data_IF_724437841094
#
_entry.id   IF_724437841094
#
_cell.length_a   1.000
_cell.length_b   1.000
_cell.length_c   1.000
_cell.angle_alpha   90.00
_cell.angle_beta   90.00
_cell.angle_gamma   90.00
#
_symmetry.space_group_name_H-M   'P 1'
#
loop_
_entity.id
_entity.type
_entity.pdbx_description
1 polymer ?
#
# COMPACT_ATOMS: atom_id res chain seq x y z
N UNK A 1 -9.72 44.84 19.98
CA UNK A 1 -10.31 43.64 19.31
C UNK A 1 -9.01 42.15 19.44
N UNK A 2 -9.25 41.62 20.52
CA UNK A 2 -8.24 40.77 20.57
C UNK A 2 -8.26 39.31 20.04
N UNK A 3 -7.30 39.36 18.97
CA UNK A 3 -7.81 37.93 18.75
C UNK A 3 -7.25 36.86 19.53
N UNK A 4 -7.93 35.60 19.62
CA UNK A 4 -8.46 35.21 20.16
C UNK A 4 -7.37 33.97 19.61
N UNK A 5 -6.09 33.45 19.20
CA UNK A 5 -5.19 33.20 18.83
C UNK A 5 -5.01 31.28 20.18
N UNK A 6 -5.92 31.11 19.99
CA UNK A 6 -5.64 29.52 21.09
C UNK A 6 -6.89 28.12 20.53
N UNK A 7 -6.11 27.75 19.15
CA UNK A 7 -6.44 26.08 18.88
C UNK A 7 -4.69 25.81 18.66
N UNK A 8 -3.76 25.99 19.72
CA UNK A 8 -3.00 24.83 19.45
C UNK A 8 -3.29 23.38 19.70
N UNK A 9 -3.23 22.48 18.29
CA UNK A 9 -3.35 21.04 18.87
C UNK A 9 -2.68 21.00 20.15
N UNK A 10 -2.70 20.51 21.25
CA UNK A 10 -2.21 20.10 22.31
C UNK A 10 -1.21 19.06 21.85
N UNK A 11 0.26 19.62 22.50
CA UNK A 11 1.42 18.69 21.78
C UNK A 11 1.25 17.66 22.29
N UNK A 12 1.36 16.16 21.93
CA UNK A 12 1.16 15.06 22.39
C UNK A 12 2.58 14.89 23.36
N UNK A 13 1.91 14.81 24.86
CA UNK A 13 2.87 15.22 25.90
C UNK A 13 3.16 13.81 26.29
N UNK A 14 4.26 13.23 26.08
CA UNK A 14 4.74 11.69 26.48
C UNK A 14 4.33 11.55 27.90
N UNK A 15 3.37 9.89 28.08
CA UNK A 15 3.35 9.53 29.61
C UNK A 15 4.41 9.22 30.18
N UNK A 16 5.74 8.97 29.71
CA UNK A 16 6.85 8.02 29.88
C UNK A 16 7.76 9.29 30.11
N UNK A 17 8.53 9.30 31.30
CA UNK A 17 10.09 10.38 31.10
C UNK A 17 11.19 10.12 29.83
N UNK A 18 11.16 11.74 29.60
CA UNK A 18 11.65 11.58 28.11
C UNK A 18 12.96 10.71 27.97
N UNK A 19 13.93 10.71 29.11
CA UNK A 19 14.93 9.42 28.80
C UNK A 19 14.56 7.98 29.02
N UNK A 20 13.59 7.79 29.48
CA UNK A 20 13.03 6.41 28.97
C UNK A 20 12.43 6.11 27.20
N UNK A 21 12.65 7.40 26.83
CA UNK A 21 11.64 7.26 25.71
C UNK A 21 12.90 7.75 24.85
N UNK A 22 13.80 8.85 25.09
CA UNK A 22 15.35 8.00 24.29
C UNK A 22 15.62 6.75 24.33
N UNK A 23 16.02 5.86 25.32
CA UNK A 23 16.32 4.86 25.66
C UNK A 23 15.84 3.94 24.38
N UNK A 24 14.46 3.47 24.65
CA UNK A 24 13.86 2.62 24.38
C UNK A 24 13.83 3.26 22.47
N UNK A 25 14.05 4.31 22.02
CA UNK A 25 14.03 4.73 20.66
C UNK A 25 15.33 4.17 20.23
N UNK A 26 15.79 4.43 21.03
CA UNK A 26 17.74 4.32 20.67
C UNK A 26 17.76 2.53 20.50
N UNK A 27 17.23 2.31 21.75
CA UNK A 27 17.09 0.53 21.90
C UNK A 27 17.09 0.03 20.33
N UNK A 28 15.34 0.23 19.89
CA UNK A 28 14.81 0.09 19.00
C UNK A 28 15.78 0.09 17.75
N UNK A 29 16.43 1.02 17.42
CA UNK A 29 16.83 1.46 16.27
C UNK A 29 18.08 0.23 16.51
N UNK A 30 19.11 0.18 17.33
CA UNK A 30 20.23 -0.70 16.89
C UNK A 30 19.51 -2.23 17.18
N UNK A 31 18.55 -2.46 17.97
CA UNK A 31 18.02 -4.26 17.56
C UNK A 31 17.39 -4.21 16.14
N UNK A 32 16.18 -3.32 15.44
CA UNK A 32 16.22 -3.25 13.80
C UNK A 32 17.09 -3.45 12.62
N UNK A 33 18.51 -2.16 13.16
CA UNK A 33 19.76 -2.34 12.48
C UNK A 33 20.36 -4.38 12.55
N UNK A 34 20.32 -4.01 13.65
CA UNK A 34 20.89 -5.53 14.53
C UNK A 34 20.19 -6.85 13.23
N UNK A 35 19.00 -6.76 13.63
CA UNK A 35 18.29 -7.74 12.86
C UNK A 35 17.92 -7.40 11.47
N UNK A 36 18.04 -6.73 10.94
CA UNK A 36 18.56 -6.38 9.95
C UNK A 36 19.70 -6.96 8.83
N UNK A 37 20.89 -6.50 9.49
CA UNK A 37 21.95 -6.94 9.47
C UNK A 37 22.15 -8.33 9.49
N UNK A 38 21.89 -9.10 10.82
CA UNK A 38 21.49 -10.61 10.78
C UNK A 38 20.76 -11.60 9.49
N UNK A 39 19.64 -11.01 9.43
CA UNK A 39 18.73 -11.51 8.47
C UNK A 39 19.45 -11.00 6.89
N UNK A 40 20.15 -10.32 6.46
CA UNK A 40 20.86 -9.65 5.65
C UNK A 40 22.19 -10.67 5.72
N UNK A 41 22.76 -11.38 6.71
CA UNK A 41 23.89 -12.20 6.64
C UNK A 41 23.35 -13.61 6.60
N UNK A 42 22.07 -13.69 6.49
CA UNK A 42 21.87 -15.02 6.17
C UNK A 42 22.01 -15.97 5.02
N UNK A 43 21.98 -17.19 5.10
CA UNK A 43 23.07 -18.06 3.91
C UNK A 43 22.75 -17.47 2.18
N UNK A 44 23.52 -17.71 1.37
CA UNK A 44 23.40 -17.24 0.34
C UNK A 44 22.19 -17.68 -0.56
N UNK A 45 21.61 -16.84 -0.82
CA UNK A 45 19.86 -17.26 -1.43
C UNK A 45 20.45 -17.99 -2.67
N UNK A 46 21.61 -17.97 -3.02
CA UNK A 46 21.90 -18.71 -4.07
C UNK A 46 22.60 -20.52 -3.67
N UNK A 47 22.74 -20.65 -2.56
CA UNK A 47 23.18 -22.12 -1.79
C UNK A 47 21.88 -22.73 -1.16
N UNK A 48 20.93 -22.04 -0.93
CA UNK A 48 19.77 -22.70 -0.90
C UNK A 48 18.81 -23.38 -1.96
N UNK A 49 18.92 -23.26 -2.91
CA UNK A 49 18.50 -23.57 -4.15
C UNK A 49 19.29 -24.73 -4.68
N UNK A 50 20.32 -25.59 -3.94
CA UNK A 50 21.37 -26.40 -3.89
C UNK A 50 20.57 -27.20 -3.13
N UNK A 51 20.37 -26.65 -1.79
CA UNK A 51 20.25 -27.77 -0.46
C UNK A 51 19.05 -28.22 0.25
N UNK A 52 17.88 -27.58 -0.14
CA UNK A 52 16.27 -28.62 -0.07
C UNK A 52 15.94 -28.92 -1.68
N UNK A 53 16.50 -30.01 -1.25
CA UNK A 53 15.75 -31.16 -1.77
C UNK A 53 15.06 -31.88 -0.57
N UNK A 54 13.51 -31.03 -0.83
CA UNK A 54 12.52 -31.80 -0.90
C UNK A 54 11.34 -31.06 -1.65
N UNK A 55 11.61 -32.04 -2.91
CA UNK A 55 10.84 -32.14 -4.09
C UNK A 55 9.59 -32.39 -3.91
N UNK A 56 8.58 -32.03 -3.23
CA UNK A 56 7.11 -32.50 -2.85
C UNK A 56 6.05 -31.42 -2.62
N UNK A 57 5.93 -30.51 -2.93
CA UNK A 57 4.74 -29.74 -3.01
C UNK A 57 4.11 -29.09 -4.26
N UNK A 58 3.90 -30.19 -5.25
CA UNK A 58 2.66 -29.52 -5.92
C UNK A 58 1.69 -28.10 -5.93
N UNK A 59 1.43 -27.44 -6.26
CA UNK A 59 0.07 -26.71 -5.77
C UNK A 59 -0.62 -27.79 -5.70
N UNK A 60 -1.48 -27.49 -4.56
CA UNK A 60 -2.61 -28.56 -4.60
C UNK A 60 -3.77 -28.25 -5.83
N UNK A 61 -2.96 -28.81 -6.88
CA UNK A 61 -4.66 -29.20 -8.12
C UNK A 61 -5.21 -29.49 -7.50
N UNK A 62 -5.37 -30.13 -5.86
CA UNK A 62 -6.37 -30.42 -5.09
C UNK A 62 -7.76 -29.30 -5.78
N UNK A 63 -8.90 -29.84 -5.85
CA UNK A 63 -10.02 -29.01 -6.48
C UNK A 63 -10.15 -28.34 -4.54
N UNK A 64 -10.06 -28.49 -3.74
CA UNK A 64 -9.95 -27.99 -2.60
C UNK A 64 -9.08 -26.64 -2.68
N UNK A 65 -7.94 -26.14 -3.10
CA UNK A 65 -7.35 -24.91 -3.49
C UNK A 65 -7.99 -23.95 -3.91
N UNK A 66 -8.33 -24.79 -5.31
CA UNK A 66 -9.23 -23.97 -6.22
C UNK A 66 -10.64 -23.35 -5.83
N UNK A 67 -10.75 -24.09 -4.88
CA UNK A 67 -12.47 -23.10 -3.97
C UNK A 67 -11.66 -22.99 -3.09
N UNK A 68 -10.78 -22.96 -2.62
CA UNK A 68 -10.34 -21.83 -1.45
C UNK A 68 -9.62 -20.44 -1.91
N UNK A 69 -9.41 -20.80 -3.09
CA UNK A 69 -8.55 -19.18 -3.74
C UNK A 69 -9.86 -18.40 -4.23
N UNK A 70 -10.65 -19.27 -4.66
CA UNK A 70 -12.37 -18.77 -5.93
C UNK A 70 -12.73 -17.65 -4.38
N UNK A 71 -13.10 -18.57 -3.41
CA UNK A 71 -13.36 -18.34 -2.10
C UNK A 71 -13.23 -16.67 -1.62
N UNK A 72 -11.91 -17.02 -1.70
CA UNK A 72 -11.10 -15.61 -1.06
C UNK A 72 -11.19 -14.43 -2.00
N UNK A 73 -11.32 -14.58 -3.44
CA UNK A 73 -11.33 -13.84 -4.44
C UNK A 73 -12.92 -13.27 -4.15
N UNK A 74 -14.08 -14.03 -4.11
CA UNK A 74 -15.10 -13.65 -4.12
C UNK A 74 -15.08 -12.68 -2.89
N UNK A 75 -14.60 -13.41 -1.77
CA UNK A 75 -14.62 -12.46 -0.42
C UNK A 75 -13.66 -11.16 -0.38
N UNK A 76 -13.24 -11.00 -1.58
CA UNK A 76 -12.30 -10.05 -1.68
C UNK A 76 -13.10 -8.53 -2.29
N UNK A 77 -13.77 -9.62 -3.35
CA UNK A 77 -14.61 -8.09 -4.37
C UNK A 77 -16.15 -7.95 -3.39
N UNK A 78 -16.39 -9.03 -2.44
CA UNK A 78 -17.86 -8.70 -1.45
C UNK A 78 -16.49 -7.43 -0.42
N UNK A 79 -15.76 -7.79 0.12
CA UNK A 79 -15.14 -6.66 1.15
C UNK A 79 -15.31 -4.94 0.64
N UNK A 80 -14.85 -5.14 -0.82
CA UNK A 80 -14.61 -4.04 -1.90
C UNK A 80 -15.96 -3.14 -1.93
N UNK A 81 -16.79 -4.51 -2.25
CA UNK A 81 -18.54 -3.87 -2.52
C UNK A 81 -19.14 -3.28 -1.23
N UNK A 82 -19.19 -3.86 -0.01
CA UNK A 82 -18.93 -3.01 1.22
C UNK A 82 -18.34 -2.08 1.66
N UNK A 83 -17.19 -2.19 1.45
CA UNK A 83 -16.46 -0.39 1.98
C UNK A 83 -17.26 0.48 0.66
N UNK A 84 -17.54 0.16 -0.49
CA UNK A 84 -17.88 1.33 -1.29
C UNK A 84 -19.46 1.45 -0.99
N UNK A 85 -20.61 0.69 -0.42
CA UNK A 85 -21.64 0.49 -0.25
C UNK A 85 -21.86 1.29 1.13
N UNK A 86 -20.96 1.25 2.31
CA UNK A 86 -20.75 1.18 3.93
C UNK A 86 -20.53 3.20 3.45
N UNK A 87 -19.15 2.57 2.56
CA UNK A 87 -18.87 4.43 2.53
C UNK A 87 -20.05 5.90 1.88
N UNK A 88 -20.65 4.93 0.80
CA UNK A 88 -22.11 5.72 0.33
C UNK A 88 -23.00 5.90 1.49
N UNK A 89 -23.75 4.52 1.73
CA UNK A 89 -25.20 4.31 2.55
C UNK A 89 -24.90 4.47 3.97
N UNK A 90 -23.56 3.86 4.59
CA UNK A 90 -23.75 3.69 6.26
C UNK A 90 -22.97 5.15 6.63
N UNK A 91 -22.71 5.21 8.02
CA UNK A 91 -22.17 6.20 9.16
C UNK A 91 -21.56 6.93 8.56
N UNK A 92 -21.59 8.41 8.24
CA UNK A 92 -20.76 9.53 8.07
C UNK A 92 -19.73 9.86 9.62
N UNK A 93 -20.06 9.22 10.32
CA UNK A 93 -18.79 9.02 11.37
C UNK A 93 -17.65 8.30 11.07
N UNK A 94 -16.29 8.26 10.78
CA UNK A 94 -15.57 7.77 10.61
C UNK A 94 -15.21 6.37 11.33
N UNK A 95 -15.39 6.62 12.66
CA UNK A 95 -15.09 5.90 13.37
C UNK A 95 -15.89 4.52 13.63
N UNK A 96 -17.36 4.55 13.45
CA UNK A 96 -18.50 3.46 13.05
C UNK A 96 -18.75 2.95 11.61
N UNK A 97 -17.84 3.79 10.91
CA UNK A 97 -17.75 3.41 9.20
C UNK A 97 -16.85 1.66 9.27
N UNK A 98 -17.36 0.93 9.08
CA UNK A 98 -17.65 -0.61 8.58
C UNK A 98 -16.39 -0.76 7.51
N UNK A 99 -16.52 0.38 6.05
CA UNK A 99 -16.22 0.84 5.37
C UNK A 99 -14.42 1.51 5.27
N UNK A 100 -14.38 2.31 6.11
CA UNK A 100 -13.27 3.30 6.44
C UNK A 100 -11.82 1.87 7.29
N UNK A 101 -12.88 1.08 8.55
CA UNK A 101 -11.85 0.04 8.56
C UNK A 101 -11.74 -0.57 8.27
N UNK A 102 -12.30 -1.42 7.00
CA UNK A 102 -11.87 -2.50 6.09
C UNK A 102 -10.55 -1.85 4.87
N UNK A 103 -11.33 -0.77 4.72
CA UNK A 103 -9.76 0.22 3.79
C UNK A 103 -8.76 0.13 4.30
N UNK A 104 -8.74 1.12 5.53
CA UNK A 104 -7.49 1.57 6.13
C UNK A 104 -6.89 0.73 7.41
N UNK A 105 -7.69 -0.33 7.98
CA UNK A 105 -6.88 -1.26 8.52
C UNK A 105 -6.69 -2.46 8.35
N UNK A 106 -7.92 -2.93 7.81
CA UNK A 106 -7.49 -4.70 7.53
C UNK A 106 -7.25 -4.33 5.85
N UNK A 107 -7.11 -3.64 5.38
CA UNK A 107 -6.69 -4.11 3.80
C UNK A 107 -5.27 -3.27 3.77
N UNK A 108 -5.50 -2.15 4.03
CA UNK A 108 -4.10 -1.33 3.55
C UNK A 108 -2.56 -1.83 4.99
N UNK A 109 -3.28 -1.62 6.16
CA UNK A 109 -2.49 -1.67 7.56
C UNK A 109 -1.70 -3.69 7.76
N UNK A 110 -3.46 -4.32 8.21
CA UNK A 110 -3.03 -5.29 8.37
C UNK A 110 -2.44 -6.85 7.62
N UNK A 111 -3.46 -6.26 6.01
CA UNK A 111 -2.71 -7.36 4.87
C UNK A 111 -1.48 -6.97 4.11
N UNK A 112 -1.10 -5.85 4.43
CA UNK A 112 0.97 -5.48 4.49
C UNK A 112 1.37 -6.01 5.56
N UNK A 113 1.12 -6.33 6.86
CA UNK A 113 2.06 -7.16 7.51
C UNK A 113 1.63 -8.19 7.44
N UNK A 114 0.36 -8.91 6.87
CA UNK A 114 0.27 -10.14 6.42
C UNK A 114 0.95 -10.85 5.12
N UNK A 115 1.20 -9.59 4.32
CA UNK A 115 1.99 -9.80 2.85
C UNK A 115 3.28 -9.90 3.42
N UNK A 116 3.85 -9.45 4.55
CA UNK A 116 5.43 -9.24 4.92
C UNK A 116 5.55 -10.70 5.55
N UNK A 117 4.80 -10.90 6.35
CA UNK A 117 5.15 -12.53 6.66
C UNK A 117 4.54 -13.82 5.66
N UNK A 118 4.11 -13.80 4.99
CA UNK A 118 3.45 -14.81 4.05
C UNK A 118 3.83 -14.55 2.64
N UNK A 119 4.02 -13.35 2.43
CA UNK A 119 4.55 -13.21 0.88
C UNK A 119 2.79 -12.84 0.03
N UNK A 120 3.41 -12.27 -1.24
CA UNK A 120 2.20 -11.74 -2.14
C UNK A 120 0.88 -12.54 -2.19
N UNK A 121 0.58 -12.87 -1.54
CA UNK A 121 -1.06 -13.56 -1.85
C UNK A 121 -1.95 -12.51 -2.13
N UNK A 122 -1.89 -11.64 -2.18
CA UNK A 122 -2.61 -10.54 -2.90
C UNK A 122 -2.70 -10.72 -4.75
N UNK A 123 -1.73 -11.05 -5.41
CA UNK A 123 -1.55 -11.45 -6.54
C UNK A 123 -2.67 -12.47 -7.54
N UNK A 124 -3.23 -13.70 -6.28
CA UNK A 124 -4.59 -14.27 -6.42
C UNK A 124 -5.43 -13.76 -5.59
N UNK A 125 -5.74 -13.13 -5.09
CA UNK A 125 -6.87 -12.71 -4.54
C UNK A 125 -7.72 -11.47 -5.12
N UNK A 126 -6.47 -10.82 -6.03
CA UNK A 126 -7.05 -9.56 -6.32
C UNK A 126 -8.48 -8.99 -6.35
N UNK A 127 -8.94 -8.27 -6.15
CA UNK A 127 -10.89 -7.96 -6.78
C UNK A 127 -10.82 -7.21 -7.98
N UNK A 128 -10.20 -6.95 -8.32
CA UNK A 128 -9.79 -6.15 -9.90
C UNK A 128 -9.55 -7.11 -10.89
N UNK A 129 -8.90 -7.84 -10.58
CA UNK A 129 -8.42 -9.12 -11.04
C UNK A 129 -9.78 -10.35 -11.24
N UNK A 130 -10.21 -9.92 -10.27
CA UNK A 130 -11.62 -10.86 -10.32
C UNK A 130 -12.33 -10.26 -11.31
N UNK A 131 -12.86 -8.86 -11.12
CA UNK A 131 -13.96 -8.04 -11.70
C UNK A 131 -13.42 -8.29 -13.21
N UNK A 132 -11.84 -7.93 -13.78
CA UNK A 132 -11.77 -8.20 -14.77
C UNK A 132 -12.26 -9.25 -15.59
N UNK A 133 -12.26 -10.44 -14.85
CA UNK A 133 -12.39 -11.69 -15.10
C UNK A 133 -13.89 -11.75 -15.64
N UNK A 134 -14.56 -11.23 -14.66
CA UNK A 134 -15.82 -11.59 -14.84
C UNK A 134 -16.54 -10.93 -15.74
N UNK A 135 -16.00 -9.71 -16.21
CA UNK A 135 -16.25 -8.12 -17.55
C UNK A 135 -16.05 -9.75 -18.77
N UNK A 136 -14.76 -10.34 -19.01
CA UNK A 136 -14.72 -11.45 -19.60
C UNK A 136 -15.88 -12.19 -19.38
N UNK A 137 -16.29 -12.80 -18.89
CA UNK A 137 -17.44 -13.51 -18.50
C UNK A 137 -18.85 -13.17 -19.65
N UNK A 138 -18.32 -11.20 -19.55
CA UNK A 138 -19.71 -11.09 -20.49
C UNK A 138 -19.46 -10.73 -21.88
N UNK A 139 -18.38 -10.92 -22.52
CA UNK A 139 -17.79 -11.38 -23.50
C UNK A 139 -16.76 -10.03 -23.89
N UNK A 140 -16.16 -9.21 -23.03
CA UNK A 140 -15.24 -8.17 -23.04
C UNK A 140 -13.83 -8.47 -22.80
N UNK A 141 -13.01 -8.89 -24.08
CA UNK A 141 -11.82 -9.04 -23.98
C UNK A 141 -11.08 -8.27 -23.15
N UNK A 142 -10.83 -8.64 -21.95
CA UNK A 142 -9.62 -7.93 -21.32
C UNK A 142 -7.90 -8.12 -21.52
N UNK A 143 -7.86 -9.40 -21.89
CA UNK A 143 -6.99 -9.84 -21.92
C UNK A 143 -5.81 -9.28 -23.28
N UNK A 144 -7.03 -8.88 -24.36
CA UNK A 144 -6.19 -8.16 -25.91
C UNK A 144 -5.49 -6.31 -25.23
N UNK A 145 -4.27 -6.63 -25.95
CA UNK A 145 -3.58 -4.70 -25.97
C UNK A 145 -4.00 -4.59 -26.90
N UNK A 146 -4.76 -3.41 -26.61
CA UNK A 146 -5.71 -2.25 -27.65
C UNK A 146 -4.71 -1.73 -28.06
N UNK A 147 -3.64 -1.12 -26.75
CA UNK A 147 -2.80 -0.07 -27.02
C UNK A 147 -1.60 -0.28 -26.92
N UNK A 148 -0.35 -0.67 -27.34
CA UNK A 148 1.09 -1.16 -26.51
C UNK A 148 1.46 -0.13 -25.59
N UNK A 149 1.80 -0.80 -24.23
CA UNK A 149 2.37 -0.31 -23.02
C UNK A 149 3.84 0.35 -23.23
N UNK A 150 4.35 1.41 -23.70
CA UNK A 150 5.72 1.84 -23.40
C UNK A 150 6.07 1.85 -22.43
N UNK A 151 7.37 1.03 -22.60
CA UNK A 151 8.76 0.98 -21.35
C UNK A 151 8.82 1.79 -20.75
N UNK A 152 8.30 3.42 -21.22
CA UNK A 152 8.69 4.12 -20.40
C UNK A 152 8.06 4.45 -19.36
N UNK A 153 6.58 4.20 -19.91
CA UNK A 153 5.26 4.48 -18.80
C UNK A 153 6.04 3.27 -17.16
N UNK A 154 6.53 2.74 -17.55
CA UNK A 154 6.73 1.58 -16.19
C UNK A 154 5.84 1.55 -15.20
N UNK A 155 5.99 1.80 -14.57
CA UNK A 155 5.40 1.67 -12.76
C UNK A 155 4.90 3.58 -12.81
N UNK A 156 5.31 4.44 -13.48
CA UNK A 156 4.29 5.59 -13.10
C UNK A 156 2.69 5.51 -12.78
N UNK A 157 1.89 4.80 -13.80
CA UNK A 157 0.83 4.93 -13.11
C UNK A 157 0.73 4.52 -11.42
N UNK A 158 1.16 3.53 -11.13
CA UNK A 158 1.08 3.06 -9.91
C UNK A 158 1.41 3.99 -9.00
N UNK A 159 2.69 5.01 -9.79
CA UNK A 159 3.38 6.04 -8.67
C UNK A 159 2.28 6.91 -8.79
N UNK A 160 1.62 7.52 -9.25
CA UNK A 160 0.85 8.38 -9.29
C UNK A 160 -0.47 8.02 -8.48
N UNK A 161 -1.10 7.02 -8.55
CA UNK A 161 -1.64 6.42 -7.32
C UNK A 161 -1.20 6.27 -6.19
N UNK A 162 -0.51 5.85 -6.34
CA UNK A 162 0.21 6.20 -4.58
C UNK A 162 0.33 7.41 -3.76
N UNK A 163 1.06 8.05 -4.66
CA UNK A 163 0.97 9.65 -4.10
C UNK A 163 -0.76 10.11 -4.09
N UNK A 164 -1.47 9.81 -5.09
CA UNK A 164 -2.90 10.48 -5.01
C UNK A 164 -3.34 9.54 -3.33
N UNK A 165 -3.61 8.71 -3.41
CA UNK A 165 -3.96 7.36 -1.60
C UNK A 165 -3.42 8.31 -0.82
N UNK A 166 -2.04 8.71 -0.56
CA UNK A 166 -1.20 8.97 0.41
C UNK A 166 -1.59 10.45 0.80
N UNK A 167 -2.17 11.47 -0.26
CA UNK A 167 -2.37 12.37 -0.72
C UNK A 167 -3.73 12.81 0.36
N UNK A 168 -4.58 12.20 -0.01
CA UNK A 168 -6.56 11.72 0.47
C UNK A 168 -6.11 11.20 1.87
N UNK A 169 -5.26 10.78 2.06
CA UNK A 169 -5.10 9.76 3.82
C UNK A 169 -4.51 10.98 4.71
N UNK A 170 -3.47 11.47 3.76
CA UNK A 170 -2.95 12.82 4.67
C UNK A 170 -4.21 14.26 4.80
N UNK A 171 -4.37 14.40 3.68
CA UNK A 171 -4.66 16.33 3.79
C UNK A 171 -6.76 16.17 3.28
N UNK A 172 -6.97 15.14 3.28
CA UNK A 172 -8.28 14.89 2.93
C UNK A 172 -9.39 14.52 4.33
N UNK A 173 -10.39 15.48 4.26
CA UNK A 173 -11.02 15.11 5.61
C UNK A 173 -11.72 13.43 5.33
N UNK A 174 -11.49 12.85 7.02
CA UNK A 174 -11.80 11.34 6.72
C UNK A 174 -13.02 10.81 6.22
N UNK A 175 -13.67 11.46 5.50
CA UNK A 175 -14.95 11.25 5.12
C UNK A 175 -15.40 9.92 4.27
N UNK A 176 -16.41 9.41 4.57
CA UNK A 176 -16.61 7.68 4.38
C UNK A 176 -16.51 7.40 2.92
N UNK A 177 -17.72 8.80 2.47
CA UNK A 177 -18.11 9.12 1.24
C UNK A 177 -16.86 9.37 0.05
N UNK A 178 -16.26 10.11 0.60
CA UNK A 178 -14.47 10.40 -0.16
C UNK A 178 -14.11 9.11 -0.54
N UNK A 179 -14.35 8.31 0.44
CA UNK A 179 -13.32 7.06 0.06
C UNK A 179 -14.35 6.14 -1.02
N UNK A 180 -15.31 5.94 -0.38
CA UNK A 180 -16.07 5.38 -1.25
C UNK A 180 -16.00 5.87 -2.98
N UNK A 181 -15.87 6.97 -3.48
CA UNK A 181 -15.99 7.40 -4.49
C UNK A 181 -14.18 7.63 -4.77
N UNK A 182 -13.32 7.36 -4.29
CA UNK A 182 -11.79 7.21 -4.60
C UNK A 182 -11.85 5.77 -5.55
N UNK A 183 -12.55 4.89 -4.14
CA UNK A 183 -12.48 3.17 -4.91
C UNK A 183 -13.25 3.45 -6.13
N UNK A 184 -14.28 3.79 -6.32
CA UNK A 184 -14.91 3.62 -7.43
C UNK A 184 -14.27 4.28 -8.70
N UNK A 185 -13.75 5.13 -8.80
CA UNK A 185 -13.08 5.78 -9.41
C UNK A 185 -11.68 4.75 -9.47
N UNK A 186 -11.00 4.46 -8.72
CA UNK A 186 -10.24 3.90 -8.91
C UNK A 186 -10.14 2.34 -9.62
N UNK A 187 -11.07 1.72 -9.34
CA UNK A 187 -11.78 0.84 -9.64
C UNK A 187 -11.98 0.97 -11.31
N UNK A 188 -12.91 2.17 -11.50
CA UNK A 188 -12.80 2.76 -12.93
C UNK A 188 -11.46 2.49 -13.98
N UNK A 189 -10.42 3.45 -13.35
CA UNK A 189 -9.52 3.80 -13.71
C UNK A 189 -8.77 2.29 -14.02
N UNK A 190 -8.56 1.45 -13.06
CA UNK A 190 -7.90 0.22 -13.05
C UNK A 190 -8.58 -0.76 -14.60
N UNK A 191 -9.41 -0.86 -14.29
CA UNK A 191 -10.47 -1.78 -15.18
C UNK A 191 -10.58 -1.19 -16.86
N UNK A 192 -9.93 0.52 -17.06
CA UNK A 192 -9.80 0.48 -18.35
C UNK A 192 -8.61 0.54 -18.53
N UNK A 193 -7.69 0.53 -17.33
CA UNK A 193 -6.21 0.57 -17.82
C UNK A 193 -6.13 -1.23 -18.24
N UNK A 194 -6.45 -2.30 -17.52
CA UNK A 194 -6.72 -3.58 -18.18
C UNK A 194 -7.18 -3.29 -19.15
N UNK A 195 -8.21 -2.93 -19.57
CA UNK A 195 -8.97 -2.81 -20.84
C UNK A 195 -7.83 -2.53 -22.33
N UNK A 196 -7.52 -1.58 -22.04
CA UNK A 196 -6.53 -0.36 -23.08
C UNK A 196 -5.02 -1.53 -23.09
N UNK A 197 -4.11 -1.67 -22.04
CA UNK A 197 -3.29 -2.09 -21.79
C UNK A 197 -3.17 -3.43 -21.89
N UNK A 198 -3.99 -4.35 -21.66
CA UNK A 198 -3.94 -5.86 -21.29
C UNK A 198 -3.55 -5.93 -19.75
N UNK A 199 -4.99 -6.93 -19.11
CA UNK A 199 -4.81 -7.12 -17.76
C UNK A 199 -3.82 -7.81 -16.70
N UNK A 200 -2.83 -8.37 -17.54
CA UNK A 200 -1.10 -9.12 -17.40
C UNK A 200 -0.51 -7.47 -17.30
N UNK A 201 -0.60 -6.91 -18.35
CA UNK A 201 0.49 -5.94 -18.16
C UNK A 201 0.32 -4.57 -16.92
N UNK A 202 -0.87 -4.37 -17.26
CA UNK A 202 -1.85 -3.43 -16.32
C UNK A 202 -1.60 -3.80 -14.85
N UNK A 203 -1.84 -5.06 -14.10
CA UNK A 203 -1.50 -5.41 -13.28
C UNK A 203 -0.38 -5.96 -12.38
N UNK A 204 0.70 -6.01 -13.98
CA UNK A 204 1.96 -5.65 -12.92
C UNK A 204 2.93 -4.64 -12.96
N UNK A 205 2.57 -3.35 -13.93
CA UNK A 205 2.75 -2.14 -13.53
C UNK A 205 1.99 -0.98 -13.57
N UNK A 206 0.58 -1.02 -13.30
CA UNK A 206 -0.38 0.12 -13.28
C UNK A 206 -0.89 -0.12 -12.13
N UNK A 207 -1.58 -1.40 -11.61
CA UNK A 207 -1.95 -1.49 -10.40
C UNK A 207 -1.34 -1.33 -8.82
N UNK A 208 -1.57 -0.21 -8.42
CA UNK A 208 -1.04 0.68 -7.01
C UNK A 208 -1.01 -1.09 -5.81
N UNK A 209 -1.80 -1.79 -5.76
CA UNK A 209 -1.87 -2.59 -4.33
C UNK A 209 -0.95 -3.89 -5.44
N UNK A 210 -1.11 -4.23 -6.10
CA UNK A 210 -0.12 -5.20 -6.60
C UNK A 210 0.86 -5.08 -6.92
N UNK A 211 1.36 -3.48 -7.31
CA UNK A 211 3.23 -3.29 -6.93
C UNK A 211 3.57 -3.24 -5.61
N UNK A 212 2.48 -2.43 -4.54
CA UNK A 212 2.84 -2.36 -3.34
C UNK A 212 3.17 -3.60 -2.62
N UNK A 213 1.95 -4.37 -2.85
CA UNK A 213 1.69 -6.15 -2.15
C UNK A 213 3.21 -6.50 -2.68
N UNK A 214 3.48 -6.51 -4.04
CA UNK A 214 4.66 -7.42 -4.43
C UNK A 214 6.08 -6.80 -3.98
N UNK A 215 5.93 -5.48 -3.70
CA UNK A 215 7.00 -4.55 -3.08
C UNK A 215 7.06 -5.44 -1.77
N UNK A 216 6.31 -5.67 -0.96
CA UNK A 216 6.42 -5.84 0.43
C UNK A 216 7.01 -7.48 0.14
N UNK A 217 5.94 -8.09 -0.25
CA UNK A 217 6.36 -9.64 -0.88
C UNK A 217 7.11 -10.10 -0.85
N UNK A 218 8.23 -8.89 -1.63
CA UNK A 218 9.66 -9.53 -1.36
C UNK A 218 10.68 -9.43 -0.61
N UNK A 219 9.97 -8.91 0.92
CA UNK A 219 10.75 -9.06 2.10
C UNK A 219 10.36 -10.42 3.04
N UNK A 220 9.85 -11.06 2.30
CA UNK A 220 8.70 -12.34 2.56
C UNK A 220 9.51 -13.47 2.86
N UNK A 221 9.55 -14.01 3.84
CA UNK A 221 10.04 -15.65 3.85
C UNK A 221 9.63 -16.38 2.91
N UNK A 222 8.66 -16.58 2.28
CA UNK A 222 7.76 -17.24 1.23
C UNK A 222 7.59 -16.72 -0.24
N UNK A 223 8.05 -17.10 -0.76
CA UNK A 223 7.84 -16.66 -2.51
C UNK A 223 6.89 -17.72 -2.71
N UNK A 224 6.20 -17.11 -3.84
CA UNK A 224 5.36 -18.20 -4.77
C UNK A 224 5.99 -18.20 -5.95
N UNK A 225 6.52 -19.52 -6.69
CA UNK A 225 6.84 -19.57 -7.85
C UNK A 225 5.74 -20.11 -9.01
N UNK A 226 5.82 -19.83 -10.08
CA UNK A 226 5.11 -20.25 -11.16
C UNK A 226 5.72 -21.17 -12.34
N UNK A 227 4.73 -22.10 -12.55
CA UNK A 227 5.15 -22.72 -14.23
C UNK A 227 5.83 -21.70 -15.52
N UNK A 228 6.95 -21.53 -15.44
CA UNK A 228 8.28 -21.26 -16.42
C UNK A 228 9.16 -20.37 -15.53
N UNK A 229 9.42 -20.56 -14.67
CA UNK A 229 10.99 -19.84 -13.90
C UNK A 229 11.61 -21.58 -14.74
N UNK A 230 12.93 -21.50 -15.22
CA UNK A 230 14.08 -22.42 -15.43
C UNK A 230 14.30 -23.64 -15.19
N UNK A 231 13.88 -23.45 -13.58
CA UNK A 231 14.16 -24.70 -12.78
C UNK A 231 13.39 -25.23 -11.65
N UNK A 232 11.60 -25.21 -12.10
CA UNK A 232 11.18 -26.03 -11.01
C UNK A 232 9.42 -25.94 -11.14
N UNK A 233 8.75 -26.53 -10.43
CA UNK A 233 7.29 -26.87 -10.62
C UNK A 233 6.75 -25.75 -9.62
N UNK A 234 5.78 -25.19 -10.00
CA UNK A 234 5.25 -23.98 -9.13
C UNK A 234 4.50 -24.61 -7.43
N UNK A 235 5.13 -23.92 -6.67
CA UNK A 235 4.50 -23.56 -5.59
C UNK A 235 5.36 -23.22 -4.36
N UNK A 236 5.17 -23.03 -3.38
CA UNK A 236 5.60 -22.49 -2.20
C UNK A 236 6.65 -22.82 -1.84
N UNK A 237 8.01 -21.49 -2.00
CA UNK A 237 9.27 -21.67 -1.82
C UNK A 237 10.07 -20.86 -0.13
N UNK A 238 10.56 -21.55 0.56
CA UNK A 238 10.67 -20.79 1.69
C UNK A 238 12.05 -20.46 1.02
N UNK A 239 12.51 -19.05 1.81
CA UNK A 239 13.29 -18.35 1.25
C UNK A 239 13.98 -17.40 2.69
N UNK A 240 15.06 -17.06 2.73
CA UNK A 240 15.56 -16.26 4.17
C UNK A 240 14.94 -15.16 3.85
N UNK A 241 14.24 -14.51 5.37
CA UNK A 241 13.44 -12.70 5.27
C UNK A 241 14.36 -12.02 4.31
N UNK A 242 13.49 -10.95 4.12
CA UNK A 242 14.61 -9.83 3.08
C UNK A 242 15.32 -10.27 1.47
N UNK A 243 15.64 -11.49 2.01
CA UNK A 243 16.68 -12.41 0.65
C UNK A 243 15.89 -11.68 -0.60
N UNK A 244 14.84 -11.52 -0.72
CA UNK A 244 13.70 -11.36 -2.20
C UNK A 244 14.43 -9.79 -2.75
N UNK A 245 14.30 -9.43 -1.66
CA UNK A 245 14.54 -8.00 -1.75
C UNK A 245 16.05 -6.96 -1.83
N UNK A 246 17.36 -8.18 -1.44
CA UNK A 246 18.61 -8.39 -2.13
C UNK A 246 19.05 -8.70 -3.35
N UNK A 247 18.28 -9.48 -3.64
CA UNK A 247 18.35 -9.71 -4.96
C UNK A 247 17.72 -9.46 -5.90
N UNK A 248 16.75 -9.12 -5.71
CA UNK A 248 15.90 -8.28 -7.14
C UNK A 248 16.39 -6.97 -7.60
N UNK A 249 16.53 -6.70 -8.40
CA UNK A 249 17.17 -5.35 -9.09
C UNK A 249 16.05 -4.71 -9.65
N UNK A 250 15.71 -3.33 -9.17
CA UNK A 250 14.99 -2.79 -9.69
C UNK A 250 15.22 -2.42 -11.26
N UNK A 251 14.13 -2.94 -12.07
CA UNK A 251 13.97 -2.94 -13.22
C UNK A 251 13.96 -1.66 -14.01
N UNK A 252 13.23 -0.57 -13.41
CA UNK A 252 13.59 0.83 -14.02
C UNK A 252 12.96 1.84 -12.77
N UNK A 253 13.77 2.84 -12.91
CA UNK A 253 13.75 3.94 -11.98
C UNK A 253 12.44 4.45 -11.80
N UNK A 254 11.44 4.22 -12.05
CA UNK A 254 9.76 4.71 -11.56
C UNK A 254 9.38 4.02 -10.55
N UNK A 255 10.21 2.50 -10.24
CA UNK A 255 10.06 1.09 -9.58
C UNK A 255 11.13 2.16 -8.08
N UNK A 256 12.17 2.36 -8.43
CA UNK A 256 13.14 3.24 -7.37
C UNK A 256 12.14 4.55 -6.52
N UNK A 257 11.51 5.40 -7.65
CA UNK A 257 10.98 6.04 -7.22
C UNK A 257 9.13 5.74 -6.39
N UNK A 258 8.72 4.65 -6.96
CA UNK A 258 7.44 4.34 -5.77
C UNK A 258 8.36 3.92 -4.32
N UNK A 259 9.31 3.16 -4.18
CA UNK A 259 9.89 2.53 -2.99
C UNK A 259 10.45 3.89 -2.33
N UNK A 260 11.08 4.88 -2.52
CA UNK A 260 11.39 5.92 -2.29
C UNK A 260 10.19 6.30 -1.64
N UNK A 261 9.16 6.72 -2.20
CA UNK A 261 7.65 7.26 -2.01
C UNK A 261 7.45 7.01 -0.51
N UNK A 262 7.38 5.36 -0.91
CA UNK A 262 7.11 4.81 0.02
C UNK A 262 8.05 4.25 1.61
N UNK A 263 8.83 4.71 1.45
CA UNK A 263 9.49 5.02 2.84
C UNK A 263 9.18 6.44 3.02
N UNK A 264 9.48 7.17 2.25
CA UNK A 264 8.98 8.84 2.34
C UNK A 264 8.07 9.11 2.39
N UNK A 265 7.27 8.66 2.56
CA UNK A 265 5.31 8.99 2.70
C UNK A 265 5.00 8.85 4.40
N UNK A 266 5.90 7.65 4.77
CA UNK A 266 5.30 6.55 5.94
C UNK A 266 6.27 7.95 7.22
N UNK A 267 7.82 7.85 6.54
CA UNK A 267 8.30 9.25 7.34
C UNK A 267 7.81 10.06 7.88
N UNK A 268 7.38 10.72 6.49
CA UNK A 268 6.54 12.24 7.27
C UNK A 268 5.39 12.35 7.21
N UNK A 269 4.52 11.06 7.40
CA UNK A 269 3.76 10.82 8.37
C UNK A 269 4.04 11.20 9.84
N UNK A 270 4.84 10.21 10.36
CA UNK A 270 5.38 10.07 11.79
C UNK A 270 5.94 11.76 12.09
N UNK A 271 6.69 12.18 10.97
CA UNK A 271 7.20 14.07 11.92
C UNK A 271 6.10 15.00 11.49
N UNK A 272 4.88 14.57 10.42
CA UNK A 272 3.91 16.07 10.36
C UNK A 272 3.35 16.01 11.76
N UNK A 273 2.78 15.25 12.71
CA UNK A 273 2.53 14.83 13.99
C UNK A 273 3.49 15.30 15.03
N UNK A 274 4.92 15.73 14.66
CA UNK A 274 5.90 16.54 15.77
C UNK A 274 5.53 18.10 15.97
N UNK A 275 5.58 18.31 17.26
CA UNK A 275 5.99 19.84 17.40
C UNK A 275 7.25 20.43 16.48
N UNK A 276 8.41 19.86 15.74
CA UNK A 276 9.18 20.23 15.04
C UNK A 276 8.69 20.56 14.15
N UNK A 277 7.83 19.66 13.33
CA UNK A 277 6.95 19.94 12.15
C UNK A 277 6.18 21.88 11.81
N UNK A 278 4.84 20.77 13.21
CA UNK A 278 4.18 21.95 13.53
C UNK A 278 4.86 23.31 13.36
N UNK A 279 5.68 23.70 14.46
CA UNK A 279 6.79 24.68 14.77
C UNK A 279 7.51 25.53 13.70
N UNK A 280 8.15 24.81 12.54
CA UNK A 280 8.26 24.71 11.17
C UNK A 280 7.64 25.46 10.57
N UNK A 281 6.38 24.51 10.18
CA UNK A 281 5.42 25.44 9.40
C UNK A 281 4.97 26.51 9.44
N UNK A 282 3.70 26.02 10.58
CA UNK A 282 3.07 27.29 10.95
C UNK A 282 3.97 28.72 11.54
N UNK A 283 5.32 28.44 12.35
CA UNK A 283 5.69 29.84 12.51
C UNK A 283 6.72 29.78 11.61
N UNK A 284 7.03 29.58 11.08
CA UNK A 284 8.25 30.05 9.67
C UNK A 284 7.86 30.00 8.68
N UNK A 285 7.26 28.66 8.23
CA UNK A 285 7.15 28.56 6.27
C UNK A 285 5.73 29.62 5.88
N UNK A 286 4.67 28.91 6.51
CA UNK A 286 3.66 29.67 6.41
C UNK A 286 3.37 31.55 6.04
N UNK A 287 4.26 31.87 7.34
CA UNK A 287 4.19 33.50 7.55
C UNK A 287 4.97 34.27 6.30
N UNK A 288 6.33 33.20 6.06
CA UNK A 288 6.66 33.44 4.96
C UNK A 288 5.84 33.35 3.49
N UNK A 289 5.28 32.12 3.74
CA UNK A 289 4.41 31.98 2.19
C UNK A 289 3.05 33.08 1.86
N UNK A 290 2.62 33.20 2.67
CA UNK A 290 1.22 34.50 2.65
C UNK A 290 1.66 35.16 2.19
N UNK A 291 2.67 36.03 1.79
CA UNK A 291 2.97 37.64 0.98
C UNK A 291 2.79 36.80 -0.44
N UNK A 292 3.37 35.40 -0.78
CA UNK A 292 2.80 34.77 -2.05
C UNK A 292 1.65 34.16 -2.39
N UNK A 293 1.20 33.71 -1.52
CA UNK A 293 -0.44 33.26 -1.75
C UNK A 293 -1.33 33.75 -1.92
N UNK A 294 -1.23 34.89 -1.15
CA UNK A 294 -2.54 35.93 -0.66
C UNK A 294 -3.85 35.52 -0.39
N UNK A 295 -3.80 34.53 -0.07
CA UNK A 295 -5.20 33.56 0.70
C UNK A 295 -4.54 33.45 2.00
N UNK A 296 -5.59 33.56 3.11
CA UNK A 296 -5.13 33.23 4.62
C UNK A 296 -5.53 31.87 4.45
N UNK A 297 -4.38 30.54 3.99
CA UNK A 297 -5.15 29.10 4.27
C UNK A 297 -5.25 28.93 5.39
N UNK A 298 -4.78 30.41 7.11
CA UNK A 298 -5.06 29.81 8.08
C UNK A 298 -6.86 29.61 8.14
N UNK A 299 -6.98 30.57 7.79
CA UNK A 299 -8.58 30.94 8.15
C UNK A 299 -9.19 29.60 7.26
N UNK A 300 -9.00 29.28 5.82
CA UNK A 300 -9.41 28.49 4.86
C UNK A 300 -9.54 27.05 5.49
N UNK A 301 -8.30 26.73 6.54
CA UNK A 301 -8.10 25.41 7.26
C UNK A 301 -9.32 25.12 8.15
N UNK A 302 -9.09 26.80 9.12
CA UNK A 302 -10.39 26.50 10.32
C UNK A 302 -11.41 26.52 10.01
N UNK A 303 -12.33 26.77 8.49
CA UNK A 303 -13.12 26.69 8.60
C UNK A 303 -13.53 25.44 7.87
N UNK A 304 -12.90 24.86 7.49
CA UNK A 304 -12.84 23.06 6.51
C UNK A 304 -13.00 22.39 8.29
N UNK A 305 -12.50 22.52 9.12
CA UNK A 305 -12.75 21.94 10.71
C UNK A 305 -13.58 22.36 11.50
N UNK A 306 -14.50 23.34 11.36
CA UNK A 306 -15.28 23.35 11.86
C UNK A 306 -17.08 23.31 11.64
N UNK A 307 -16.59 22.20 10.21
CA UNK A 307 -18.28 21.67 9.81
C UNK A 307 -18.10 19.88 10.53
N UNK A 308 -17.19 19.71 12.00
CA UNK A 308 -17.77 18.70 12.67
C UNK A 308 -17.93 19.29 14.15
#
# INVERSE_FOLDING_TARGET
MTLIAHVFLAPYTLPVPFWMYLYGCAATIILSFALVAYLASGPDPGSLNAATTDRSSSPPTSRLWSWVVSALRSGAVAVLAITVLTGLAGPTDPGSNLGMTCFWVYFLLAFAYVTVLIGDIYRWINPWNTLAEAVRGCGIDMDRERLRYADQIAYWPAVVAYVALVWIELFALPKPSTLAFALVAYTAITLSGMYVFGRTVWLRYGELFAVFFRVLGSLAPVEYVHDGSRDGRPGPVFRWPLAGALTERAEHPSLIAFILFMLSSTTYDAVHETYLWISLYWQRLLPALLPILRTDVGSAQAALTTGY
#
